data_IF_377397874124
#
_entry.id   IF_377397874124
#
_cell.length_a   1.000
_cell.length_b   1.000
_cell.length_c   1.000
_cell.angle_alpha   90.00
_cell.angle_beta   90.00
_cell.angle_gamma   90.00
#
_symmetry.space_group_name_H-M   'P 1'
#
loop_
_entity.id
_entity.type
_entity.pdbx_description
1 polymer ?
#
# COMPACT_ATOMS: atom_id res chain seq x y z
N UNK A 1 24.31 47.51 27.88
CA UNK A 1 24.62 46.75 29.18
C UNK A 1 26.07 45.52 28.50
N UNK A 2 26.99 45.27 28.18
CA UNK A 2 27.46 44.65 27.35
C UNK A 2 29.17 44.30 28.00
N UNK A 3 29.34 44.87 29.59
CA UNK A 3 30.65 44.27 29.85
C UNK A 3 31.26 42.77 30.56
N UNK A 4 29.74 41.90 30.74
CA UNK A 4 30.29 40.93 32.10
C UNK A 4 29.05 39.60 31.15
N UNK A 5 29.72 39.40 29.53
CA UNK A 5 29.58 38.10 29.15
C UNK A 5 30.47 37.36 28.83
N UNK A 6 31.66 37.30 29.73
CA UNK A 6 32.50 36.63 29.19
C UNK A 6 33.54 36.22 30.40
N UNK A 7 32.70 35.60 31.52
CA UNK A 7 33.59 34.79 32.64
C UNK A 7 32.85 33.27 32.31
N UNK A 8 33.86 32.62 31.96
CA UNK A 8 33.55 31.04 32.15
C UNK A 8 33.84 30.72 33.28
N UNK A 9 33.42 29.77 34.05
CA UNK A 9 33.89 29.45 35.63
C UNK A 9 35.27 29.29 35.28
N UNK A 10 36.06 29.72 36.12
CA UNK A 10 37.51 29.62 36.29
C UNK A 10 37.44 28.59 37.42
N UNK A 11 38.52 27.63 36.92
CA UNK A 11 38.79 26.75 38.00
C UNK A 11 39.41 27.26 39.49
N UNK A 12 39.00 26.63 40.66
CA UNK A 12 39.07 26.80 41.98
C UNK A 12 40.18 27.68 42.32
N UNK A 13 40.71 29.02 42.86
CA UNK A 13 41.28 29.23 43.15
C UNK A 13 42.58 28.53 43.77
N UNK A 14 43.60 29.05 43.55
CA UNK A 14 44.90 28.24 44.30
C UNK A 14 44.88 28.21 45.47
N UNK A 15 45.02 27.75 46.35
CA UNK A 15 44.79 27.99 47.84
C UNK A 15 46.41 28.44 48.11
N UNK A 16 46.46 29.81 47.93
CA UNK A 16 47.26 31.12 48.34
C UNK A 16 47.27 30.73 50.04
N UNK A 17 48.23 30.47 50.59
CA UNK A 17 47.94 30.72 52.17
C UNK A 17 47.67 31.67 52.66
N UNK A 18 46.60 31.67 53.22
CA UNK A 18 46.93 32.08 54.80
C UNK A 18 46.75 33.71 55.43
N UNK A 19 46.70 34.64 54.27
CA UNK A 19 46.83 36.28 54.86
C UNK A 19 45.17 36.05 55.21
N UNK A 20 44.76 35.82 56.39
CA UNK A 20 43.13 35.94 57.16
C UNK A 20 42.91 37.31 57.17
N UNK A 21 41.71 37.61 56.43
CA UNK A 21 41.54 38.75 57.13
C UNK A 21 41.49 39.23 58.74
N UNK A 22 42.64 39.03 59.22
CA UNK A 22 42.52 38.94 60.79
C UNK A 22 42.34 40.21 61.36
N UNK A 23 42.84 41.60 60.61
CA UNK A 23 42.58 42.97 61.42
C UNK A 23 40.90 43.19 61.59
N UNK A 24 40.01 42.57 61.27
CA UNK A 24 39.05 42.80 61.60
C UNK A 24 38.20 42.27 62.41
N UNK A 25 38.26 40.81 62.27
CA UNK A 25 37.43 40.23 62.77
C UNK A 25 38.00 39.93 64.57
N UNK A 26 39.51 39.77 64.63
CA UNK A 26 40.27 39.68 66.25
C UNK A 26 39.63 40.59 67.33
N UNK A 27 38.92 41.96 66.71
CA UNK A 27 38.62 43.21 67.17
C UNK A 27 37.30 42.89 67.94
N UNK A 28 36.23 42.13 67.14
CA UNK A 28 35.01 41.84 67.68
C UNK A 28 34.90 40.88 68.33
N UNK A 29 35.94 39.59 67.90
CA UNK A 29 36.25 38.26 69.05
C UNK A 29 36.41 38.79 70.53
N UNK A 30 37.45 39.80 70.70
CA UNK A 30 37.70 40.57 72.10
C UNK A 30 37.07 41.34 73.20
N UNK A 31 35.68 41.73 71.92
CA UNK A 31 34.50 42.79 72.61
C UNK A 31 33.38 41.10 72.93
N UNK A 32 33.56 40.56 73.74
CA UNK A 32 33.20 39.70 74.09
C UNK A 32 31.41 39.97 74.52
N UNK A 33 30.78 39.15 73.84
CA UNK A 33 29.28 39.71 74.07
C UNK A 33 28.24 39.53 75.89
N UNK A 34 28.02 40.75 76.13
CA UNK A 34 27.36 40.18 77.23
C UNK A 34 26.18 39.63 77.41
N UNK A 35 26.49 38.63 78.44
CA UNK A 35 24.88 37.23 78.17
C UNK A 35 23.68 38.07 78.46
N UNK A 36 23.54 39.40 79.07
CA UNK A 36 22.04 39.94 79.00
C UNK A 36 21.63 40.77 77.80
N UNK A 37 23.13 41.01 77.48
CA UNK A 37 22.53 41.89 75.56
C UNK A 37 22.26 40.66 74.81
N UNK A 38 22.34 39.89 74.94
CA UNK A 38 22.09 38.61 73.95
C UNK A 38 20.88 37.64 74.57
N UNK A 39 20.56 37.91 75.25
CA UNK A 39 19.32 37.09 75.90
C UNK A 39 18.23 37.90 75.90
N UNK A 40 18.23 39.58 75.98
CA UNK A 40 17.60 41.14 75.54
C UNK A 40 17.53 40.98 74.52
N UNK A 41 18.23 40.65 73.55
CA UNK A 41 18.26 40.96 71.81
C UNK A 41 16.50 40.53 71.21
N UNK A 42 16.05 39.47 71.60
CA UNK A 42 14.77 38.73 70.34
C UNK A 42 13.42 40.04 70.73
N UNK A 43 13.79 40.28 72.19
CA UNK A 43 12.38 40.56 72.77
C UNK A 43 12.61 42.26 71.42
N UNK A 44 13.14 43.09 71.98
CA UNK A 44 13.61 43.89 70.85
C UNK A 44 13.20 43.75 69.28
N UNK A 45 14.05 42.95 68.64
CA UNK A 45 13.93 42.53 67.52
C UNK A 45 12.73 42.31 67.40
N UNK A 46 12.07 41.14 67.34
CA UNK A 46 10.81 40.87 67.48
C UNK A 46 9.63 41.84 67.76
N UNK A 47 9.89 42.42 68.49
CA UNK A 47 8.80 43.52 69.00
C UNK A 47 8.62 44.04 67.34
N UNK A 48 10.26 44.77 67.02
CA UNK A 48 9.56 45.03 65.70
C UNK A 48 9.03 44.28 64.10
N UNK A 49 10.02 43.34 64.13
CA UNK A 49 8.94 42.49 63.17
C UNK A 49 7.75 42.57 63.21
N UNK A 50 7.52 41.74 64.27
CA UNK A 50 5.83 41.68 64.38
C UNK A 50 5.37 42.79 64.59
N UNK A 51 5.41 44.17 64.59
CA UNK A 51 4.76 45.37 64.83
C UNK A 51 4.37 45.80 63.23
N UNK A 52 4.97 44.63 62.01
CA UNK A 52 4.45 44.50 61.06
C UNK A 52 3.31 43.38 60.50
N UNK A 53 1.92 43.20 60.44
CA UNK A 53 1.25 42.10 60.43
C UNK A 53 1.25 41.31 59.30
N UNK A 54 2.21 41.73 58.00
CA UNK A 54 2.79 40.84 56.82
C UNK A 54 3.81 39.66 57.71
N UNK A 55 4.46 40.71 58.25
CA UNK A 55 5.97 39.91 58.87
C UNK A 55 5.39 38.78 60.06
N UNK A 56 4.45 39.17 60.76
CA UNK A 56 3.83 38.23 61.84
C UNK A 56 3.19 37.11 61.36
N UNK A 57 2.46 37.37 60.43
CA UNK A 57 1.31 35.95 59.45
C UNK A 57 3.11 35.07 59.08
N UNK A 58 4.03 35.77 58.38
CA UNK A 58 5.09 34.68 57.96
C UNK A 58 5.52 34.27 59.03
N UNK A 59 5.88 34.33 60.41
CA UNK A 59 6.51 34.07 61.43
C UNK A 59 5.62 33.20 62.05
N UNK A 60 4.57 33.50 62.34
CA UNK A 60 2.81 32.47 62.89
C UNK A 60 2.62 31.46 61.78
N UNK A 61 2.69 31.81 60.38
CA UNK A 61 3.17 30.72 59.67
C UNK A 61 3.84 29.29 59.39
N UNK A 62 5.13 29.60 59.58
CA UNK A 62 6.63 28.91 59.73
C UNK A 62 7.58 28.40 60.90
N UNK A 63 6.96 29.10 62.10
CA UNK A 63 7.80 29.31 62.93
C UNK A 63 6.92 29.50 64.44
N UNK A 64 7.90 29.95 65.44
CA UNK A 64 7.16 30.39 66.75
C UNK A 64 8.72 31.58 67.13
N UNK A 65 8.18 32.69 68.02
CA UNK A 65 9.03 33.62 68.39
C UNK A 65 10.32 33.31 68.92
N UNK A 66 9.71 32.01 69.82
CA UNK A 66 10.76 31.44 71.24
C UNK A 66 11.75 30.97 70.35
N UNK A 67 11.41 29.91 69.04
CA UNK A 67 12.49 29.40 68.22
C UNK A 67 13.05 30.17 67.10
N UNK A 68 12.40 31.04 66.84
CA UNK A 68 13.10 32.11 65.83
C UNK A 68 14.57 32.80 67.20
N UNK A 69 13.95 33.44 68.14
CA UNK A 69 14.98 33.81 69.07
C UNK A 69 16.45 33.68 69.05
N UNK A 70 16.41 31.74 69.62
CA UNK A 70 17.43 31.13 70.17
C UNK A 70 18.36 31.51 68.85
N UNK A 71 17.30 31.48 66.71
CA UNK A 71 18.21 31.59 66.06
C UNK A 71 18.94 32.83 66.02
N UNK A 72 17.96 33.55 66.08
CA UNK A 72 18.73 35.13 66.28
C UNK A 72 19.60 35.54 66.82
N UNK A 73 19.86 34.97 68.06
CA UNK A 73 20.84 34.45 69.37
C UNK A 73 22.16 34.24 68.67
N UNK A 74 21.72 32.93 68.34
CA UNK A 74 23.44 32.05 67.64
C UNK A 74 23.54 33.27 66.41
N UNK A 75 22.73 33.84 65.46
CA UNK A 75 23.51 34.34 64.40
C UNK A 75 24.09 35.19 65.17
N UNK A 76 23.48 36.59 66.17
CA UNK A 76 24.59 37.50 66.54
C UNK A 76 25.44 37.32 67.26
N UNK A 77 25.53 36.18 68.18
CA UNK A 77 26.77 35.52 68.56
C UNK A 77 27.52 35.36 67.59
N UNK A 78 27.40 34.51 66.86
CA UNK A 78 28.59 34.46 65.25
C UNK A 78 28.78 35.80 64.73
N UNK A 79 27.93 36.98 64.66
CA UNK A 79 28.75 38.47 63.79
C UNK A 79 30.20 37.95 64.60
N UNK A 80 30.29 37.98 66.09
CA UNK A 80 31.37 38.88 66.96
C UNK A 80 32.19 37.57 67.47
N UNK A 81 32.47 35.90 67.01
CA UNK A 81 32.89 34.81 67.48
C UNK A 81 34.35 35.35 66.55
N UNK A 82 34.57 36.37 65.64
CA UNK A 82 35.81 37.04 64.84
C UNK A 82 36.32 35.96 64.22
N UNK A 83 35.55 35.04 63.49
CA UNK A 83 35.88 34.34 62.77
C UNK A 83 35.10 34.66 60.99
N UNK A 84 35.97 34.83 59.86
CA UNK A 84 34.43 34.93 58.87
C UNK A 84 35.34 33.61 57.80
N UNK A 85 35.15 32.71 57.62
CA UNK A 85 35.04 31.49 57.22
C UNK A 85 34.16 30.86 56.42
N UNK A 86 34.89 29.43 55.45
CA UNK A 86 33.75 29.09 54.56
C UNK A 86 32.37 28.53 54.94
N UNK A 87 32.24 27.94 56.54
CA UNK A 87 31.34 27.68 57.29
C UNK A 87 30.28 28.79 57.84
N UNK A 88 30.79 30.24 58.06
CA UNK A 88 30.13 30.99 58.30
C UNK A 88 29.38 31.51 56.82
N UNK A 89 30.12 31.23 55.81
CA UNK A 89 29.29 31.59 54.40
C UNK A 89 28.28 31.32 54.53
N UNK A 90 28.47 29.96 54.37
CA UNK A 90 27.50 28.76 54.27
C UNK A 90 26.44 28.72 54.67
N UNK A 91 26.67 29.05 56.05
CA UNK A 91 25.47 29.63 57.17
C UNK A 91 24.80 31.00 56.63
N UNK A 92 25.09 31.70 56.31
CA UNK A 92 24.32 32.60 55.64
C UNK A 92 23.42 32.63 54.32
N UNK A 93 24.40 32.09 53.80
CA UNK A 93 23.55 31.22 52.29
C UNK A 93 22.42 30.66 52.77
N UNK A 94 22.21 29.91 53.37
CA UNK A 94 21.28 29.09 54.07
C UNK A 94 20.07 30.27 54.92
N UNK A 95 20.74 30.72 55.64
CA UNK A 95 19.68 31.85 55.91
C UNK A 95 18.96 32.53 55.34
N UNK A 96 19.36 33.08 53.66
CA UNK A 96 19.07 33.86 52.46
C UNK A 96 18.13 32.69 52.04
N UNK A 97 18.59 31.31 51.72
CA UNK A 97 17.71 30.47 51.13
C UNK A 97 16.57 29.85 51.98
N UNK A 98 16.70 30.46 53.33
CA UNK A 98 15.29 29.87 54.12
C UNK A 98 14.69 31.06 54.00
N UNK A 99 15.11 32.07 54.37
CA UNK A 99 14.09 33.28 53.40
C UNK A 99 13.06 33.78 52.57
N UNK A 100 14.43 33.21 51.48
CA UNK A 100 13.23 33.02 50.17
C UNK A 100 12.26 31.76 49.86
N UNK A 101 12.39 30.88 50.63
CA UNK A 101 11.84 30.04 50.51
C UNK A 101 10.59 30.48 51.51
N UNK A 102 10.32 30.97 52.31
CA UNK A 102 8.82 31.45 53.25
C UNK A 102 8.17 32.84 52.57
N UNK A 103 9.20 33.16 51.46
CA UNK A 103 8.49 34.55 50.92
C UNK A 103 8.79 36.22 51.36
N UNK A 104 9.47 35.62 52.27
CA UNK A 104 10.21 36.65 53.37
C UNK A 104 10.49 37.79 52.10
N UNK A 105 9.81 39.68 52.14
CA UNK A 105 10.43 40.20 51.05
C UNK A 105 11.75 40.51 51.41
N UNK A 106 13.03 40.67 51.00
CA UNK A 106 14.34 41.01 50.95
C UNK A 106 14.66 42.41 51.78
N UNK A 107 13.73 43.52 51.13
CA UNK A 107 13.23 44.29 51.96
C UNK A 107 12.91 44.78 53.53
N UNK A 108 12.22 43.16 53.76
CA UNK A 108 11.76 43.29 55.03
C UNK A 108 13.25 42.89 55.44
N UNK A 109 13.89 41.74 55.68
CA UNK A 109 14.85 40.91 55.24
C UNK A 109 15.70 41.61 55.95
N UNK A 110 16.46 42.83 55.37
CA UNK A 110 17.21 43.99 55.10
C UNK A 110 16.67 44.91 56.27
N UNK A 111 15.68 45.18 56.64
CA UNK A 111 15.26 46.40 57.30
C UNK A 111 14.77 45.85 58.91
N UNK A 112 15.04 44.38 59.43
CA UNK A 112 14.79 43.56 60.37
C UNK A 112 16.36 43.70 60.12
N UNK A 113 17.09 42.91 60.32
CA UNK A 113 18.63 42.63 60.14
C UNK A 113 19.31 43.51 60.62
N UNK A 114 19.22 45.28 60.12
CA UNK A 114 19.54 46.46 60.26
C UNK A 114 19.33 47.18 61.95
N UNK A 115 18.08 46.15 62.06
CA UNK A 115 17.82 46.65 63.88
C UNK A 115 18.82 46.43 65.03
N UNK A 116 19.86 45.11 64.62
CA UNK A 116 20.90 44.47 65.38
C UNK A 116 22.12 45.99 65.19
N UNK A 117 21.88 46.79 64.82
CA UNK A 117 22.86 48.30 64.46
C UNK A 117 22.43 48.75 66.39
N UNK A 118 21.21 48.63 66.54
CA UNK A 118 20.63 49.47 67.73
C UNK A 118 20.87 48.94 69.21
N UNK A 119 21.34 47.65 68.83
CA UNK A 119 21.66 46.73 70.21
C UNK A 119 23.65 46.97 70.22
N UNK A 120 24.03 46.28 68.92
CA UNK A 120 25.89 46.72 68.88
C UNK A 120 26.33 48.12 68.89
N UNK A 121 25.67 48.73 68.14
CA UNK A 121 26.66 50.19 68.00
C UNK A 121 26.66 50.50 69.49
N UNK A 122 25.57 51.21 70.40
CA UNK A 122 25.38 51.07 71.31
C UNK A 122 26.63 50.63 72.40
N UNK A 123 26.84 49.35 72.62
CA UNK A 123 27.55 48.39 72.95
C UNK A 123 29.03 48.75 72.35
N UNK A 124 29.56 48.76 71.62
CA UNK A 124 30.97 49.03 70.68
C UNK A 124 31.31 49.99 71.53
N UNK A 125 30.07 51.17 71.27
CA UNK A 125 30.54 52.53 72.08
C UNK A 125 30.96 52.43 73.48
N UNK A 126 30.22 52.04 74.60
CA UNK A 126 30.19 51.18 75.86
C UNK A 126 31.71 50.75 76.30
N UNK A 127 32.08 49.97 74.78
CA UNK A 127 32.97 48.85 75.18
C UNK A 127 34.54 49.42 75.01
N UNK A 128 34.26 50.91 74.07
CA UNK A 128 35.66 51.12 73.59
C UNK A 128 35.63 52.77 73.73
N UNK A 129 34.55 53.27 73.92
CA UNK A 129 34.38 54.87 73.61
C UNK A 129 35.48 55.44 74.59
N UNK A 130 36.70 54.95 75.29
CA UNK A 130 37.56 55.68 75.73
C UNK A 130 39.00 55.89 74.57
N UNK A 131 38.69 55.08 73.73
CA UNK A 131 39.77 54.72 72.61
C UNK A 131 39.20 54.85 71.38
N UNK A 132 38.79 56.25 70.72
CA UNK A 132 38.15 56.57 69.43
C UNK A 132 38.85 55.96 68.12
N UNK A 133 39.92 55.29 68.10
CA UNK A 133 40.87 54.33 67.15
C UNK A 133 40.22 53.01 67.35
N UNK A 134 40.29 52.56 68.35
CA UNK A 134 39.86 51.01 68.65
C UNK A 134 38.60 50.76 68.22
N UNK A 135 37.40 52.08 68.80
CA UNK A 135 36.30 52.25 68.56
C UNK A 135 36.22 52.34 67.38
N UNK A 136 36.63 52.90 66.42
CA UNK A 136 35.82 53.26 64.85
C UNK A 136 36.92 51.86 63.86
N UNK A 137 38.17 51.16 64.48
CA UNK A 137 38.29 49.78 63.70
C UNK A 137 37.11 48.94 64.42
N UNK A 138 36.65 48.58 65.47
CA UNK A 138 35.30 47.93 65.42
C UNK A 138 34.39 48.16 65.02
N UNK A 139 33.35 49.67 64.91
CA UNK A 139 32.40 49.80 64.34
C UNK A 139 32.73 49.12 62.93
N UNK A 140 33.78 49.62 62.28
CA UNK A 140 34.25 49.09 61.02
C UNK A 140 34.29 47.74 60.71
N UNK A 141 34.74 47.18 61.54
CA UNK A 141 34.43 45.71 61.54
C UNK A 141 33.26 44.95 61.82
N UNK A 142 32.16 45.52 62.70
CA UNK A 142 30.83 45.13 62.61
C UNK A 142 30.31 45.88 61.88
N UNK A 143 30.37 46.36 61.19
CA UNK A 143 29.88 47.08 59.63
C UNK A 143 30.24 46.25 58.22
N UNK A 144 31.73 45.90 58.23
CA UNK A 144 31.80 45.00 57.34
C UNK A 144 31.16 43.54 57.36
N UNK A 145 31.35 43.20 58.57
CA UNK A 145 30.64 41.42 58.62
C UNK A 145 29.21 41.81 58.08
N UNK A 146 28.49 42.84 58.89
CA UNK A 146 26.89 42.79 58.57
C UNK A 146 26.58 43.16 57.13
N UNK A 147 27.55 44.03 56.14
CA UNK A 147 27.36 44.56 54.75
C UNK A 147 27.54 43.12 54.30
N UNK A 148 29.12 42.38 54.47
CA UNK A 148 28.52 40.83 53.96
C UNK A 148 27.58 39.97 54.20
N UNK A 149 27.08 39.41 55.13
CA UNK A 149 25.85 39.16 55.24
C UNK A 149 25.04 39.11 54.95
N UNK A 150 24.06 41.05 54.49
CA UNK A 150 23.28 41.40 54.07
C UNK A 150 23.38 41.03 52.33
N UNK A 151 24.45 41.54 51.74
CA UNK A 151 25.23 41.02 50.41
C UNK A 151 25.03 39.85 49.83
N UNK A 152 25.67 38.52 51.03
CA UNK A 152 25.35 37.06 50.67
C UNK A 152 23.91 36.81 50.32
N UNK A 153 23.08 37.59 51.79
CA UNK A 153 21.86 37.05 51.50
C UNK A 153 20.83 37.69 50.12
N UNK A 154 21.34 38.49 50.07
CA UNK A 154 20.77 39.71 48.72
C UNK A 154 21.14 38.91 47.41
N UNK A 155 22.40 38.41 47.14
CA UNK A 155 22.63 37.44 46.17
C UNK A 155 21.95 36.04 46.13
N UNK A 156 21.64 35.74 47.27
CA UNK A 156 20.83 34.10 47.21
C UNK A 156 19.24 34.55 46.66
N UNK A 157 18.84 35.88 47.09
CA UNK A 157 17.21 35.87 46.80
C UNK A 157 17.63 36.38 45.47
N UNK A 158 18.22 37.44 44.95
CA UNK A 158 18.95 37.70 43.15
C UNK A 158 18.93 36.31 42.30
N UNK A 159 20.08 35.39 43.04
CA UNK A 159 20.75 34.32 42.34
C UNK A 159 18.91 33.24 42.16
N UNK A 160 18.00 33.06 43.13
CA UNK A 160 16.86 32.53 42.97
C UNK A 160 15.80 33.08 42.15
N UNK A 161 15.10 34.29 42.02
CA UNK A 161 14.66 34.98 40.96
C UNK A 161 15.01 34.71 39.79
N UNK A 162 16.17 34.85 39.25
CA UNK A 162 16.99 34.65 38.02
C UNK A 162 16.99 32.92 37.27
N UNK A 163 17.15 31.94 38.30
CA UNK A 163 16.62 30.98 38.41
C UNK A 163 15.25 30.96 37.96
N UNK A 164 14.43 31.72 38.41
CA UNK A 164 12.97 31.07 38.30
C UNK A 164 12.63 31.86 36.90
N UNK A 165 12.56 33.24 36.73
CA UNK A 165 12.85 33.71 35.25
C UNK A 165 13.58 32.94 34.53
N UNK A 166 14.53 32.43 33.83
CA UNK A 166 14.94 30.98 33.22
C UNK A 166 14.06 30.06 33.04
N UNK A 167 13.66 29.16 34.04
CA UNK A 167 12.72 28.13 33.97
C UNK A 167 11.49 28.91 33.67
N UNK A 168 10.82 29.76 33.77
CA UNK A 168 9.71 30.07 32.90
C UNK A 168 9.93 30.79 31.13
N UNK A 169 11.30 31.03 31.20
CA UNK A 169 11.42 30.98 29.83
C UNK A 169 11.77 29.50 29.16
N UNK A 170 12.40 28.41 30.00
CA UNK A 170 12.38 27.08 29.24
C UNK A 170 11.03 26.60 28.65
N UNK A 171 10.03 26.87 30.06
CA UNK A 171 9.05 26.42 29.99
C UNK A 171 8.25 26.95 28.88
N UNK A 172 7.90 28.86 28.81
CA UNK A 172 7.75 28.83 27.36
C UNK A 172 7.74 28.32 26.30
N UNK A 173 9.52 28.01 25.85
CA UNK A 173 9.56 27.19 24.86
C UNK A 173 9.32 25.71 24.63
N UNK A 174 9.02 25.44 25.58
CA UNK A 174 8.85 24.05 25.49
C UNK A 174 6.93 24.20 25.01
N UNK A 175 6.32 25.06 25.47
CA UNK A 175 4.72 24.95 25.78
C UNK A 175 4.43 25.13 23.90
N UNK A 176 5.45 26.20 23.12
CA UNK A 176 5.38 26.80 22.11
C UNK A 176 5.65 25.61 21.15
N UNK A 177 6.57 24.85 21.49
CA UNK A 177 7.14 23.73 20.83
C UNK A 177 5.77 22.34 20.30
N UNK A 178 5.42 21.91 22.34
CA UNK A 178 4.52 21.34 21.84
C UNK A 178 2.90 21.70 21.18
N UNK A 179 2.93 23.06 21.08
CA UNK A 179 1.60 23.61 20.31
C UNK A 179 1.56 23.66 18.73
N UNK A 180 2.97 23.79 18.23
CA UNK A 180 3.37 23.06 16.96
C UNK A 180 3.17 21.84 16.99
N UNK A 181 3.48 21.09 17.72
CA UNK A 181 3.55 19.25 17.43
C UNK A 181 2.07 19.20 17.46
N UNK A 182 1.08 19.60 18.31
CA UNK A 182 -0.26 19.45 18.87
C UNK A 182 -0.96 19.94 17.21
N UNK A 183 -0.54 20.82 16.83
CA UNK A 183 -1.72 21.32 14.92
C UNK A 183 -0.89 20.22 14.20
N UNK A 184 0.22 19.67 14.43
CA UNK A 184 0.70 18.91 13.44
C UNK A 184 0.04 17.22 13.21
N UNK A 185 -0.53 17.14 14.66
CA UNK A 185 -1.12 16.27 14.76
C UNK A 185 -2.79 16.09 14.08
N UNK A 186 -3.09 17.48 14.80
CA UNK A 186 -4.40 17.78 14.09
C UNK A 186 -4.68 17.22 12.57
N UNK A 187 -3.86 18.15 12.05
CA UNK A 187 -3.65 17.66 10.50
C UNK A 187 -3.30 16.22 9.99
N UNK A 188 -2.47 15.42 10.29
CA UNK A 188 -2.34 13.94 10.55
C UNK A 188 -3.39 13.25 10.68
N UNK A 189 -4.35 13.76 11.61
CA UNK A 189 -5.78 13.04 12.24
C UNK A 189 -6.37 13.61 11.10
N UNK A 190 -6.74 14.42 10.21
CA UNK A 190 -7.72 14.80 9.57
C UNK A 190 -7.07 14.13 8.13
N UNK A 191 -6.32 14.11 7.42
CA UNK A 191 -5.70 13.66 6.70
C UNK A 191 -5.80 11.82 6.82
N UNK A 192 -5.30 11.70 8.01
CA UNK A 192 -5.85 10.27 7.85
C UNK A 192 -7.37 9.54 8.13
N UNK A 193 -8.17 10.60 8.34
CA UNK A 193 -9.41 9.77 8.25
C UNK A 193 -10.07 10.42 6.89
N UNK A 194 -9.78 11.34 6.10
CA UNK A 194 -10.07 11.64 4.78
C UNK A 194 -9.41 10.24 3.85
N UNK A 195 -8.32 9.80 4.22
CA UNK A 195 -7.19 8.66 3.53
C UNK A 195 -8.49 7.26 3.81
N UNK A 196 -8.64 7.16 5.38
CA UNK A 196 -9.24 5.72 5.80
C UNK A 196 -10.78 5.84 4.70
N UNK A 197 -11.65 7.17 4.15
CA UNK A 197 -12.59 7.14 3.29
C UNK A 197 -12.56 6.78 2.54
N UNK A 198 -11.70 7.29 1.77
CA UNK A 198 -11.51 6.59 0.11
C UNK A 198 -10.13 5.84 0.26
N UNK A 199 -9.84 4.98 1.31
CA UNK A 199 -9.88 3.59 0.94
C UNK A 199 -10.56 2.43 1.47
N UNK A 200 -11.99 3.16 2.32
CA UNK A 200 -13.25 2.35 2.33
C UNK A 200 -14.11 2.45 0.80
N UNK A 201 -14.34 3.68 0.25
CA UNK A 201 -14.73 3.91 -1.09
C UNK A 201 -14.15 3.05 -2.01
N UNK A 202 -12.85 2.90 -1.99
CA UNK A 202 -12.35 1.81 -3.25
C UNK A 202 -12.74 0.69 -2.81
N UNK A 203 -12.38 -0.09 -1.70
CA UNK A 203 -12.58 -1.72 -1.18
C UNK A 203 -14.01 -1.66 -1.46
N UNK A 204 -14.77 -1.18 -1.26
CA UNK A 204 -16.18 -1.32 -1.48
C UNK A 204 -16.60 -1.43 -3.33
N UNK A 205 -15.90 -0.19 -4.20
CA UNK A 205 -15.73 -0.10 -5.55
C UNK A 205 -15.23 -1.95 -5.93
N UNK A 206 -13.79 -2.50 -5.51
CA UNK A 206 -13.40 -3.64 -5.86
C UNK A 206 -14.27 -4.49 -5.68
N UNK A 207 -15.24 -4.79 -4.31
CA UNK A 207 -15.96 -5.61 -4.57
C UNK A 207 -16.90 -5.72 -4.90
N UNK A 208 -17.73 -5.16 -5.22
CA UNK A 208 -18.71 -4.98 -6.55
C UNK A 208 -17.89 -5.38 -8.05
N UNK A 209 -16.83 -4.15 -8.10
CA UNK A 209 -15.98 -5.06 -9.93
C UNK A 209 -16.34 -6.43 -9.60
N UNK A 210 -15.97 -6.99 -8.44
CA UNK A 210 -15.35 -8.69 -8.15
C UNK A 210 -16.57 -9.67 -8.81
N UNK A 211 -17.63 -9.04 -8.08
CA UNK A 211 -19.31 -9.70 -7.78
C UNK A 211 -19.46 -9.93 -9.35
N UNK A 212 -19.47 -8.43 -10.16
CA UNK A 212 -19.46 -8.34 -11.62
C UNK A 212 -18.51 -8.98 -12.82
N UNK A 213 -17.23 -9.50 -12.48
CA UNK A 213 -16.53 -10.56 -13.18
C UNK A 213 -17.11 -12.08 -12.44
N UNK A 214 -17.06 -12.07 -11.34
CA UNK A 214 -17.62 -13.55 -10.95
C UNK A 214 -19.23 -13.90 -11.96
N UNK A 215 -19.91 -12.76 -11.91
CA UNK A 215 -21.11 -12.96 -13.10
C UNK A 215 -21.06 -13.14 -14.26
N UNK A 216 -19.83 -12.48 -14.89
CA UNK A 216 -19.21 -12.20 -15.79
C UNK A 216 -18.85 -13.91 -16.71
N UNK A 217 -17.97 -14.08 -15.80
CA UNK A 217 -17.15 -15.53 -15.77
C UNK A 217 -18.28 -17.17 -15.67
N UNK A 218 -19.44 -16.57 -14.58
CA UNK A 218 -20.57 -17.58 -14.98
C UNK A 218 -21.11 -17.70 -15.80
N UNK A 219 -21.63 -16.44 -16.98
CA UNK A 219 -22.01 -16.68 -17.99
C UNK A 219 -21.26 -16.88 -19.18
N UNK A 220 -20.15 -16.44 -18.92
CA UNK A 220 -19.17 -17.37 -19.96
C UNK A 220 -19.28 -18.85 -20.08
N UNK A 221 -19.34 -19.49 -18.71
CA UNK A 221 -19.16 -20.57 -18.48
C UNK A 221 -20.35 -21.32 -19.65
N UNK A 222 -21.79 -20.97 -19.29
CA UNK A 222 -22.72 -21.15 -19.99
C UNK A 222 -23.07 -21.41 -21.84
N UNK A 223 -21.86 -20.45 -22.13
CA UNK A 223 -21.78 -19.87 -23.52
C UNK A 223 -20.75 -20.57 -24.50
N UNK A 224 -19.68 -21.10 -23.41
CA UNK A 224 -18.95 -22.24 -23.70
C UNK A 224 -20.23 -23.47 -23.85
N UNK A 225 -20.32 -24.13 -22.78
CA UNK A 225 -21.16 -25.01 -22.16
C UNK A 225 -21.75 -25.36 -23.60
N UNK A 226 -22.97 -24.60 -24.27
CA UNK A 226 -23.49 -24.14 -25.55
C UNK A 226 -22.41 -24.53 -26.60
N UNK A 227 -21.39 -23.65 -26.82
CA UNK A 227 -20.26 -23.77 -27.69
C UNK A 227 -19.63 -25.38 -27.97
N UNK A 228 -19.57 -25.92 -26.77
CA UNK A 228 -19.33 -27.75 -27.14
C UNK A 228 -20.45 -28.52 -27.72
N UNK A 229 -21.56 -27.74 -27.20
CA UNK A 229 -22.65 -28.93 -27.56
C UNK A 229 -22.61 -28.65 -29.29
N UNK A 230 -22.87 -27.23 -30.17
CA UNK A 230 -22.44 -27.05 -31.42
C UNK A 230 -21.48 -27.93 -32.26
N UNK A 231 -20.32 -27.87 -31.61
CA UNK A 231 -19.07 -28.22 -31.89
C UNK A 231 -19.57 -29.81 -32.24
N UNK A 232 -19.58 -30.65 -30.92
CA UNK A 232 -19.93 -31.90 -31.18
C UNK A 232 -21.22 -32.28 -31.98
N UNK A 233 -22.61 -31.40 -32.16
CA UNK A 233 -23.26 -31.48 -33.12
C UNK A 233 -22.95 -31.08 -34.36
N UNK A 234 -21.85 -30.71 -35.21
CA UNK A 234 -21.11 -29.86 -36.16
C UNK A 234 -20.07 -31.46 -36.54
N UNK A 235 -19.81 -32.30 -35.56
CA UNK A 235 -18.89 -33.50 -35.13
C UNK A 235 -19.52 -34.53 -35.96
N UNK A 236 -21.02 -34.64 -35.50
CA UNK A 236 -21.90 -35.66 -35.19
C UNK A 236 -22.17 -35.42 -37.29
N UNK A 237 -22.17 -34.55 -37.68
CA UNK A 237 -22.64 -34.28 -38.86
C UNK A 237 -21.55 -34.62 -39.91
N UNK A 238 -20.46 -34.26 -39.70
CA UNK A 238 -19.27 -34.53 -40.97
C UNK A 238 -18.89 -36.23 -40.17
N UNK A 239 -19.67 -36.86 -39.39
CA UNK A 239 -19.39 -38.14 -39.45
C UNK A 239 -20.47 -39.09 -40.12
N UNK A 240 -21.35 -38.00 -40.52
CA UNK A 240 -22.61 -38.50 -41.17
C UNK A 240 -21.89 -38.66 -42.99
N UNK A 241 -21.73 -37.08 -43.10
CA UNK A 241 -20.77 -36.73 -44.27
C UNK A 241 -20.24 -38.03 -44.64
N UNK A 242 -18.83 -38.58 -43.84
CA UNK A 242 -17.96 -39.53 -44.13
C UNK A 242 -18.65 -40.97 -44.27
N UNK A 243 -19.46 -41.05 -43.64
CA UNK A 243 -20.21 -42.40 -44.46
C UNK A 243 -20.98 -42.12 -45.72
N UNK A 244 -21.62 -41.34 -45.78
CA UNK A 244 -22.12 -40.68 -47.42
C UNK A 244 -21.10 -40.93 -48.30
N UNK A 245 -20.38 -40.27 -48.43
CA UNK A 245 -18.66 -40.40 -49.28
C UNK A 245 -18.07 -41.33 -49.26
N UNK A 246 -18.59 -42.85 -48.15
CA UNK A 246 -18.25 -43.98 -48.37
C UNK A 246 -19.13 -44.77 -49.20
N UNK A 247 -20.36 -44.28 -49.27
CA UNK A 247 -21.13 -44.75 -49.98
C UNK A 247 -21.05 -44.28 -51.38
N UNK A 248 -20.91 -43.37 -51.69
CA UNK A 248 -20.63 -42.29 -53.13
C UNK A 248 -19.59 -43.18 -53.83
N UNK A 249 -18.27 -42.81 -52.74
CA UNK A 249 -17.22 -43.93 -53.51
C UNK A 249 -17.22 -45.88 -54.33
N UNK A 250 -18.06 -46.19 -52.95
CA UNK A 250 -18.63 -47.67 -53.66
C UNK A 250 -19.50 -47.56 -54.96
N UNK A 251 -19.93 -46.41 -55.09
CA UNK A 251 -21.51 -46.41 -56.07
C UNK A 251 -20.44 -46.21 -57.13
N UNK A 252 -19.29 -44.96 -57.29
CA UNK A 252 -18.95 -44.71 -58.90
C UNK A 252 -17.74 -46.06 -58.83
N UNK A 253 -17.17 -46.80 -57.95
CA UNK A 253 -16.74 -48.16 -58.21
C UNK A 253 -17.52 -49.35 -59.01
N UNK A 254 -18.34 -49.51 -58.21
CA UNK A 254 -19.47 -50.20 -58.95
C UNK A 254 -19.88 -49.99 -60.61
N UNK A 255 -20.34 -48.22 -61.17
CA UNK A 255 -20.65 -48.31 -62.29
C UNK A 255 -19.86 -48.29 -63.06
N UNK A 256 -18.30 -48.20 -62.58
CA UNK A 256 -16.87 -48.21 -63.27
C UNK A 256 -16.70 -49.01 -63.63
N UNK A 257 -16.87 -50.44 -63.01
CA UNK A 257 -17.02 -52.18 -63.57
C UNK A 257 -18.57 -52.07 -64.23
N UNK A 258 -19.37 -51.76 -64.08
CA UNK A 258 -20.56 -52.00 -65.19
C UNK A 258 -20.37 -51.11 -66.75
N UNK A 259 -19.94 -50.08 -66.66
CA UNK A 259 -19.56 -49.14 -67.57
C UNK A 259 -17.80 -50.11 -68.28
N UNK A 260 -17.20 -50.78 -67.54
CA UNK A 260 -16.23 -51.97 -68.07
C UNK A 260 -16.51 -53.15 -68.63
N UNK A 261 -17.59 -53.33 -68.50
CA UNK A 261 -17.94 -54.83 -69.16
C UNK A 261 -19.12 -54.09 -70.24
N UNK A 262 -19.79 -53.19 -70.05
CA UNK A 262 -20.73 -53.20 -71.05
C UNK A 262 -19.75 -52.73 -72.27
N UNK A 263 -18.71 -51.36 -72.22
CA UNK A 263 -17.99 -51.49 -73.40
C UNK A 263 -17.40 -52.80 -73.98
N UNK A 264 -16.60 -53.42 -73.10
CA UNK A 264 -16.77 -55.11 -73.93
C UNK A 264 -17.42 -55.54 -74.50
N UNK A 265 -18.95 -55.78 -73.94
CA UNK A 265 -19.98 -56.49 -74.85
C UNK A 265 -20.37 -55.70 -75.85
N UNK A 266 -20.12 -54.59 -75.85
CA UNK A 266 -20.60 -53.73 -76.84
C UNK A 266 -19.15 -53.49 -78.07
N UNK A 267 -17.98 -53.63 -77.57
CA UNK A 267 -17.10 -54.66 -78.66
C UNK A 267 -17.25 -55.77 -79.36
N UNK A 268 -17.68 -57.05 -78.54
CA UNK A 268 -17.84 -58.05 -78.58
C UNK A 268 -18.91 -57.68 -80.12
N UNK A 269 -20.06 -56.76 -80.12
CA UNK A 269 -21.10 -56.97 -81.12
C UNK A 269 -20.35 -56.67 -82.44
N UNK A 270 -19.29 -55.54 -82.19
CA UNK A 270 -19.05 -55.01 -83.17
C UNK A 270 -17.93 -56.04 -84.17
N UNK A 271 -17.61 -57.26 -83.60
CA UNK A 271 -16.70 -58.04 -84.20
C UNK A 271 -17.48 -59.26 -84.56
N UNK A 272 -18.54 -59.54 -84.09
CA UNK A 272 -20.29 -60.08 -84.98
C UNK A 272 -20.70 -59.28 -85.56
N UNK A 273 -20.84 -58.21 -85.72
CA UNK A 273 -21.37 -57.54 -86.82
C UNK A 273 -20.52 -57.47 -88.35
N UNK A 274 -19.11 -57.42 -87.72
CA UNK A 274 -17.99 -57.40 -89.23
C UNK A 274 -17.83 -59.16 -89.53
N UNK A 275 -18.09 -60.01 -88.97
CA UNK A 275 -18.50 -61.42 -89.10
C UNK A 275 -19.62 -61.45 -89.67
N UNK A 276 -21.00 -61.31 -89.58
CA UNK A 276 -21.90 -60.99 -90.58
C UNK A 276 -22.08 -60.22 -91.48
N UNK A 277 -21.45 -59.40 -91.59
CA UNK A 277 -21.28 -58.01 -92.48
C UNK A 277 -20.39 -59.02 -93.62
N UNK A 278 -19.35 -59.84 -93.52
CA UNK A 278 -18.12 -61.06 -94.18
C UNK A 278 -18.88 -61.66 -94.93
N UNK A 279 -20.18 -62.67 -94.00
CA UNK A 279 -21.16 -63.51 -94.15
C UNK A 279 -22.18 -63.66 -95.51
N UNK A 280 -22.46 -61.97 -95.32
CA UNK A 280 -23.49 -61.09 -96.00
C UNK A 280 -22.54 -60.85 -97.61
N UNK A 281 -21.38 -60.95 -97.42
CA UNK A 281 -20.60 -60.35 -98.34
C UNK A 281 -20.17 -61.65 -99.38
N UNK A 282 -20.22 -62.64 -98.93
CA UNK A 282 -19.82 -63.79 -99.25
C UNK A 282 -20.97 -64.54 -100.01
N UNK A 283 -22.21 -64.51 -99.09
CA UNK A 283 -23.58 -64.48 -99.42
C UNK A 283 -24.39 -64.23 -100.92
N UNK A 284 -23.92 -62.12 -100.75
CA UNK A 284 -24.00 -61.97 -101.97
C UNK A 284 -23.83 -62.40 -103.42
N UNK A 285 -21.91 -62.58 -102.99
CA UNK A 285 -21.34 -63.10 -104.11
C UNK A 285 -21.36 -64.61 -104.66
N UNK A 286 -21.97 -65.19 -103.66
CA UNK A 286 -22.55 -67.15 -104.29
C UNK A 286 -23.39 -66.44 -104.99
N UNK A 287 -24.61 -65.77 -104.16
CA UNK A 287 -25.85 -65.44 -105.43
C UNK A 287 -26.17 -64.73 -106.53
N UNK A 288 -24.47 -64.04 -106.92
CA UNK A 288 -24.33 -63.76 -107.94
C UNK A 288 -23.56 -64.40 -108.88
N UNK A 289 -22.78 -65.60 -108.40
CA UNK A 289 -22.52 -66.47 -109.34
C UNK A 289 -23.91 -67.45 -109.66
N UNK A 290 -24.77 -67.78 -108.98
CA UNK A 290 -25.84 -68.90 -108.74
C UNK A 290 -26.65 -68.09 -109.99
N UNK A 291 -26.57 -66.91 -110.32
CA UNK A 291 -27.59 -66.09 -110.94
C UNK A 291 -27.20 -66.19 -112.29
N UNK A 292 -25.52 -65.90 -112.31
CA UNK A 292 -25.00 -66.24 -113.49
C UNK A 292 -24.80 -67.63 -114.34
N UNK A 293 -24.96 -68.80 -113.55
CA UNK A 293 -25.13 -70.32 -114.01
C UNK A 293 -26.61 -70.58 -114.38
N UNK A 294 -27.31 -69.92 -113.58
CA UNK A 294 -28.95 -69.91 -113.75
C UNK A 294 -29.36 -69.13 -115.06
N UNK A 295 -28.84 -67.94 -115.95
CA UNK A 295 -28.95 -67.47 -117.05
C UNK A 295 -28.03 -68.47 -118.00
N UNK A 296 -27.25 -68.86 -117.96
CA UNK A 296 -26.02 -69.50 -118.60
C UNK A 296 -27.23 -71.26 -118.77
N UNK A 297 -27.81 -71.39 -118.27
CA UNK A 297 -28.73 -72.96 -118.08
C UNK A 297 -29.99 -72.37 -119.24
N UNK A 298 -30.29 -71.12 -119.46
CA UNK A 298 -31.41 -71.06 -120.38
C UNK A 298 -32.86 -71.28 -119.48
N UNK A 299 -33.95 -71.96 -120.53
CA UNK A 299 -35.13 -71.91 -120.36
C UNK A 299 -34.82 -73.45 -119.19
N UNK A 300 -34.04 -73.93 -118.61
CA UNK A 300 -33.85 -75.12 -117.78
C UNK A 300 -33.69 -74.06 -115.96
N UNK A 301 -32.87 -73.02 -116.25
CA UNK A 301 -32.32 -72.16 -115.41
C UNK A 301 -33.66 -71.42 -114.62
N UNK A 302 -34.60 -70.88 -115.39
CA UNK A 302 -35.56 -70.26 -114.98
C UNK A 302 -35.98 -70.31 -113.34
N UNK A 303 -36.04 -70.93 -112.63
CA UNK A 303 -37.00 -71.32 -111.55
C UNK A 303 -35.48 -70.89 -110.26
N UNK A 304 -34.23 -71.54 -110.60
CA UNK A 304 -32.84 -71.16 -110.15
C UNK A 304 -32.58 -69.71 -110.33
N UNK A 305 -32.28 -68.99 -111.27
CA UNK A 305 -32.70 -67.14 -111.22
C UNK A 305 -33.33 -66.56 -110.23
N UNK A 306 -34.74 -66.85 -109.68
CA UNK A 306 -35.48 -66.55 -109.14
C UNK A 306 -35.26 -66.54 -107.53
N UNK A 307 -34.60 -67.84 -107.05
CA UNK A 307 -34.10 -68.22 -106.02
C UNK A 307 -32.58 -67.37 -105.79
N UNK A 308 -31.89 -67.52 -106.79
CA UNK A 308 -30.67 -66.41 -107.15
C UNK A 308 -30.70 -64.75 -106.57
N UNK A 309 -31.74 -64.33 -107.33
CA UNK A 309 -32.22 -62.76 -106.95
C UNK A 309 -32.42 -62.58 -105.74
N UNK A 310 -33.44 -63.35 -105.00
CA UNK A 310 -34.41 -63.62 -104.16
C UNK A 310 -33.14 -63.66 -102.87
N UNK A 311 -32.20 -64.39 -102.74
CA UNK A 311 -30.96 -64.41 -102.14
C UNK A 311 -30.10 -63.20 -101.87
N UNK A 312 -29.88 -63.02 -103.29
CA UNK A 312 -28.91 -61.60 -103.74
C UNK A 312 -29.41 -60.49 -102.56
N UNK A 313 -31.13 -60.37 -102.95
CA UNK A 313 -31.96 -59.13 -102.10
C UNK A 313 -31.87 -59.37 -100.46
N UNK A 314 -31.98 -60.89 -99.93
CA UNK A 314 -31.54 -61.12 -98.95
C UNK A 314 -30.61 -60.65 -98.22
N UNK A 315 -28.98 -60.88 -99.12
CA UNK A 315 -27.90 -60.49 -98.89
C UNK A 315 -27.74 -58.91 -98.99
N UNK A 316 -28.18 -58.26 -99.82
CA UNK A 316 -28.34 -57.02 -99.85
C UNK A 316 -29.06 -55.99 -98.98
N UNK A 317 -30.17 -56.59 -98.15
CA UNK A 317 -31.13 -55.79 -96.90
C UNK A 317 -30.84 -56.46 -95.79
N UNK A 318 -29.11 -57.60 -95.89
CA UNK A 318 -28.59 -58.12 -94.63
C UNK A 318 -27.71 -57.11 -94.18
N UNK A 319 -26.82 -56.79 -95.48
CA UNK A 319 -25.79 -55.47 -95.26
C UNK A 319 -26.48 -53.99 -94.48
N UNK A 320 -27.87 -53.61 -95.55
CA UNK A 320 -28.13 -52.57 -95.17
C UNK A 320 -28.67 -52.20 -93.52
N UNK A 321 -29.42 -53.55 -92.79
CA UNK A 321 -29.51 -53.84 -91.32
C UNK A 321 -28.60 -53.78 -90.85
N UNK A 322 -27.24 -54.43 -91.18
CA UNK A 322 -25.93 -54.11 -90.02
C UNK A 322 -25.21 -53.04 -90.49
N UNK A 323 -25.78 -52.14 -91.48
CA UNK A 323 -24.70 -50.67 -91.81
C UNK A 323 -25.55 -49.83 -90.52
N UNK A 324 -27.25 -50.04 -90.09
CA UNK A 324 -28.20 -49.63 -88.92
C UNK A 324 -27.30 -49.94 -87.64
N UNK A 325 -26.90 -51.47 -87.97
CA UNK A 325 -26.62 -51.61 -86.28
C UNK A 325 -25.15 -51.37 -85.88
N UNK A 326 -23.94 -51.47 -87.08
CA UNK A 326 -22.64 -50.72 -87.07
C UNK A 326 -22.84 -49.48 -86.39
N UNK A 327 -23.97 -48.39 -86.83
CA UNK A 327 -23.93 -47.07 -86.50
C UNK A 327 -24.66 -47.22 -84.93
N UNK A 328 -25.68 -47.87 -84.98
CA UNK A 328 -25.74 -47.92 -83.45
C UNK A 328 -24.85 -48.33 -82.54
N UNK A 329 -24.28 -49.32 -83.07
CA UNK A 329 -23.31 -49.92 -82.00
C UNK A 329 -22.08 -48.55 -81.58
N UNK A 330 -21.49 -47.95 -82.62
CA UNK A 330 -21.04 -46.58 -82.68
C UNK A 330 -20.87 -45.31 -81.59
N UNK A 331 -22.85 -45.59 -81.81
CA UNK A 331 -23.30 -44.41 -80.56
C UNK A 331 -23.61 -45.03 -79.61
N UNK A 332 -23.64 -46.33 -79.29
CA UNK A 332 -23.34 -46.73 -78.12
C UNK A 332 -22.12 -46.47 -77.87
N UNK A 333 -20.72 -47.20 -78.11
CA UNK A 333 -19.80 -47.20 -77.37
C UNK A 333 -19.62 -45.44 -77.42
N UNK A 334 -19.78 -43.92 -77.77
CA UNK A 334 -19.73 -42.67 -78.02
C UNK A 334 -20.72 -42.15 -77.00
N UNK A 335 -21.90 -43.04 -76.22
CA UNK A 335 -22.81 -42.93 -75.03
C UNK A 335 -21.63 -43.52 -73.86
N UNK A 336 -20.87 -44.44 -74.00
CA UNK A 336 -20.74 -45.36 -72.88
C UNK A 336 -19.36 -44.33 -72.27
N UNK A 337 -18.91 -44.06 -73.53
CA UNK A 337 -17.31 -42.92 -73.14
C UNK A 337 -17.60 -41.29 -72.18
N UNK A 338 -19.14 -40.94 -73.03
CA UNK A 338 -19.24 -39.75 -72.67
C UNK A 338 -19.74 -39.98 -70.68
N UNK A 339 -20.83 -41.23 -70.60
CA UNK A 339 -20.76 -41.56 -69.11
C UNK A 339 -19.41 -41.82 -68.59
N UNK A 340 -18.35 -42.53 -68.85
CA UNK A 340 -17.25 -42.92 -68.40
C UNK A 340 -16.68 -41.40 -67.49
N UNK A 341 -16.62 -40.38 -69.02
CA UNK A 341 -15.95 -39.03 -68.36
C UNK A 341 -16.95 -38.71 -67.14
N UNK A 342 -18.28 -38.67 -67.21
CA UNK A 342 -19.04 -38.34 -66.07
C UNK A 342 -18.91 -38.80 -64.66
N UNK A 343 -18.36 -40.70 -64.58
CA UNK A 343 -17.99 -41.02 -63.11
C UNK A 343 -17.01 -40.70 -62.84
N UNK A 344 -15.67 -40.79 -64.01
CA UNK A 344 -14.26 -40.32 -63.51
C UNK A 344 -14.62 -38.82 -62.93
N UNK A 345 -15.35 -37.61 -63.28
CA UNK A 345 -15.68 -36.62 -62.74
C UNK A 345 -16.15 -36.54 -61.19
N UNK A 346 -17.19 -37.30 -61.74
CA UNK A 346 -17.76 -37.97 -60.07
C UNK A 346 -17.20 -38.64 -58.86
N UNK A 347 -16.23 -39.30 -59.30
CA UNK A 347 -14.95 -39.75 -58.29
C UNK A 347 -14.32 -38.70 -58.16
N UNK A 348 -13.99 -37.43 -58.71
CA UNK A 348 -12.74 -36.28 -58.14
C UNK A 348 -13.92 -35.54 -57.20
N UNK A 349 -15.17 -35.20 -57.92
CA UNK A 349 -15.80 -34.70 -56.66
C UNK A 349 -16.55 -35.53 -55.58
N UNK A 350 -16.55 -36.64 -55.13
CA UNK A 350 -16.52 -37.46 -54.13
C UNK A 350 -15.27 -37.27 -53.37
N UNK A 351 -13.92 -37.24 -54.00
CA UNK A 351 -12.56 -37.08 -53.04
C UNK A 351 -12.50 -35.73 -52.63
N UNK A 352 -12.89 -34.66 -53.59
CA UNK A 352 -13.30 -33.11 -52.55
C UNK A 352 -13.93 -32.72 -51.49
N UNK A 353 -15.49 -33.70 -51.84
CA UNK A 353 -15.85 -33.68 -50.30
C UNK A 353 -15.02 -34.32 -49.27
N UNK A 354 -14.52 -35.20 -49.71
CA UNK A 354 -13.82 -36.40 -48.70
C UNK A 354 -12.93 -35.86 -47.54
N UNK A 355 -12.55 -34.66 -48.38
CA UNK A 355 -10.82 -33.73 -47.87
C UNK A 355 -11.96 -32.32 -47.62
N UNK A 356 -12.94 -31.31 -47.43
CA UNK A 356 -13.59 -30.67 -47.04
C UNK A 356 -14.62 -31.32 -45.74
N UNK A 357 -14.72 -32.54 -45.81
CA UNK A 357 -15.19 -33.56 -44.17
C UNK A 357 -14.42 -33.49 -43.87
N UNK A 358 -12.92 -34.00 -44.02
CA UNK A 358 -12.20 -34.22 -42.97
C UNK A 358 -11.43 -32.29 -42.39
N UNK A 359 -11.28 -31.41 -43.05
CA UNK A 359 -11.11 -30.41 -42.56
C UNK A 359 -11.76 -29.48 -41.64
N UNK A 360 -12.96 -29.87 -42.10
CA UNK A 360 -14.34 -28.88 -41.52
C UNK A 360 -14.33 -30.32 -39.78
N UNK A 361 -14.00 -31.59 -40.06
CA UNK A 361 -13.86 -32.39 -38.85
C UNK A 361 -12.15 -32.16 -38.01
N UNK A 362 -11.22 -31.61 -38.38
CA UNK A 362 -9.84 -31.10 -37.84
C UNK A 362 -10.50 -29.75 -37.01
N UNK A 363 -11.56 -28.80 -37.74
CA UNK A 363 -11.87 -27.67 -37.87
C UNK A 363 -12.95 -27.75 -36.17
N UNK A 364 -13.26 -29.03 -35.99
CA UNK A 364 -14.69 -29.08 -34.78
C UNK A 364 -13.69 -29.35 -33.39
N UNK A 365 -12.52 -30.23 -33.80
CA UNK A 365 -11.53 -30.31 -32.73
C UNK A 365 -10.85 -29.59 -32.54
N UNK A 366 -10.50 -28.34 -33.07
CA UNK A 366 -9.45 -26.96 -32.52
C UNK A 366 -10.72 -26.33 -31.64
N UNK A 367 -11.83 -26.65 -32.23
CA UNK A 367 -12.80 -25.57 -31.91
C UNK A 367 -12.85 -26.02 -29.81
N UNK A 368 -13.00 -27.33 -29.84
CA UNK A 368 -12.99 -27.96 -28.94
C UNK A 368 -11.74 -27.76 -27.54
N UNK A 369 -10.24 -27.70 -28.42
CA UNK A 369 -9.65 -27.64 -27.64
C UNK A 369 -9.70 -26.02 -27.49
N UNK A 370 -9.74 -25.26 -28.06
CA UNK A 370 -10.03 -23.70 -27.81
C UNK A 370 -10.49 -23.42 -26.69
N UNK A 371 -12.14 -23.86 -26.95
CA UNK A 371 -13.23 -24.13 -25.87
C UNK A 371 -12.55 -24.43 -23.99
N UNK A 372 -11.93 -25.76 -24.67
CA UNK A 372 -10.94 -25.92 -22.80
C UNK A 372 -9.85 -25.66 -22.24
N UNK A 373 -8.72 -24.69 -23.62
CA UNK A 373 -8.04 -23.72 -22.77
C UNK A 373 -8.44 -22.51 -22.37
N UNK A 374 -10.11 -22.12 -23.00
CA UNK A 374 -10.97 -20.55 -22.15
C UNK A 374 -11.54 -20.72 -20.77
N UNK A 375 -11.76 -22.36 -21.23
CA UNK A 375 -12.59 -22.46 -19.58
C UNK A 375 -10.92 -23.03 -18.36
N UNK A 376 -10.36 -23.26 -18.63
CA UNK A 376 -9.21 -22.67 -18.18
C UNK A 376 -8.80 -21.70 -17.50
N UNK A 377 -8.23 -20.31 -18.43
CA UNK A 377 -8.41 -19.06 -18.13
C UNK A 377 -9.32 -18.54 -17.19
N UNK A 378 -11.00 -19.35 -17.80
CA UNK A 378 -11.86 -18.52 -16.82
C UNK A 378 -11.60 -18.91 -15.32
N UNK A 379 -11.32 -20.15 -15.13
CA UNK A 379 -11.19 -20.73 -13.54
C UNK A 379 -9.98 -20.25 -12.86
N UNK A 380 -9.39 -19.35 -13.44
CA UNK A 380 -7.74 -18.68 -13.20
C UNK A 380 -8.33 -17.31 -12.75
N UNK A 381 -9.22 -17.00 -13.51
CA UNK A 381 -10.03 -15.85 -13.16
C UNK A 381 -10.84 -15.64 -12.25
N UNK A 382 -11.64 -16.39 -12.04
CA UNK A 382 -12.74 -16.77 -10.48
C UNK A 382 -11.97 -16.77 -9.59
N UNK A 383 -10.70 -17.51 -9.76
CA UNK A 383 -9.60 -17.51 -8.14
C UNK A 383 -9.28 -16.25 -7.73
N UNK A 384 -8.65 -15.51 -9.40
CA UNK A 384 -7.73 -14.45 -9.21
C UNK A 384 -9.16 -13.17 -8.27
N UNK A 385 -10.41 -13.46 -8.86
CA UNK A 385 -11.96 -12.36 -8.37
C UNK A 385 -11.99 -12.86 -6.93
N UNK A 386 -11.69 -13.91 -6.26
CA UNK A 386 -12.03 -14.25 -5.06
C UNK A 386 -10.77 -14.07 -4.09
N UNK A 387 -9.71 -13.49 -4.48
CA UNK A 387 -8.20 -13.49 -3.53
C UNK A 387 -8.54 -11.49 -3.59
N UNK A 388 -8.80 -11.22 -4.59
CA UNK A 388 -9.58 -10.16 -4.77
C UNK A 388 -10.70 -8.97 -4.01
N UNK A 389 -11.50 -10.11 -3.88
CA UNK A 389 -13.19 -9.86 -3.19
C UNK A 389 -12.10 -10.04 -1.64
N UNK A 390 -11.40 -10.76 -1.10
CA UNK A 390 -10.49 -10.85 0.14
C UNK A 390 -9.77 -9.82 0.44
N UNK A 391 -9.16 -9.63 -0.53
CA UNK A 391 -8.61 -8.28 0.04
C UNK A 391 -9.52 -7.03 0.19
N UNK A 392 -10.44 -7.12 -0.52
CA UNK A 392 -10.91 -5.84 -0.48
C UNK A 392 -11.88 -5.52 1.09
N UNK A 393 -12.46 -7.05 1.29
CA UNK A 393 -13.10 -7.35 2.86
C UNK A 393 -11.83 -6.95 4.11
N UNK A 394 -10.45 -7.21 3.76
CA UNK A 394 -8.97 -6.46 4.61
C UNK A 394 -8.80 -5.33 4.22
N UNK A 395 -9.17 -4.30 3.04
CA UNK A 395 -8.81 -3.03 3.30
C UNK A 395 -10.33 -2.58 3.90
N UNK A 396 -11.23 -3.04 3.80
CA UNK A 396 -12.43 -2.44 4.54
C UNK A 396 -12.01 -1.96 6.09
N UNK A 397 -12.04 -3.53 6.45
CA UNK A 397 -11.70 -3.51 8.12
C UNK A 397 -10.61 -2.54 8.54
N UNK A 398 -9.07 -2.58 7.85
CA UNK A 398 -8.01 -1.55 7.54
C UNK A 398 -8.48 -0.19 7.91
N UNK A 399 -9.37 0.35 6.75
CA UNK A 399 -9.98 1.44 6.79
C UNK A 399 -10.54 1.92 7.76
N UNK A 400 -11.72 1.38 8.52
CA UNK A 400 -12.36 1.32 9.64
C UNK A 400 -11.29 2.14 10.88
N UNK A 401 -10.52 1.02 11.03
CA UNK A 401 -9.28 0.80 11.80
C UNK A 401 -8.78 2.13 11.84
N UNK A 402 -8.58 2.49 10.92
CA UNK A 402 -7.46 3.80 10.77
C UNK A 402 -8.70 4.76 10.99
N UNK A 403 -9.55 5.14 10.60
CA UNK A 403 -11.07 6.25 11.04
C UNK A 403 -10.98 6.15 12.31
N UNK A 404 -11.08 4.87 13.11
CA UNK A 404 -11.17 5.26 14.69
C UNK A 404 -10.03 5.97 14.89
N UNK A 405 -8.75 5.34 14.47
CA UNK A 405 -7.17 5.83 14.72
C UNK A 405 -7.16 7.49 15.03
N UNK A 406 -7.63 8.15 13.77
CA UNK A 406 -8.03 9.09 13.44
C UNK A 406 -8.90 10.01 14.32
N UNK A 407 -10.23 9.47 14.86
CA UNK A 407 -10.85 9.85 15.54
C UNK A 407 -9.92 10.17 17.34
N UNK A 408 -9.37 8.91 17.40
CA UNK A 408 -8.62 8.85 18.51
C UNK A 408 -7.56 10.09 18.98
N UNK A 409 -6.86 10.51 18.14
CA UNK A 409 -5.72 11.64 17.97
C UNK A 409 -6.27 12.86 17.45
N UNK A 410 -7.87 13.00 16.85
CA UNK A 410 -8.27 14.38 17.12
C UNK A 410 -8.83 14.54 18.62
N UNK A 411 -9.37 14.05 18.90
CA UNK A 411 -9.56 14.26 20.48
C UNK A 411 -8.01 14.44 21.60
N UNK A 412 -7.55 13.57 21.22
CA UNK A 412 -5.98 13.79 21.60
C UNK A 412 -5.79 14.76 21.62
N UNK A 413 -5.58 15.58 20.43
CA UNK A 413 -5.26 17.05 19.95
C UNK A 413 -5.90 17.90 20.95
N UNK A 414 -7.24 18.09 20.69
CA UNK A 414 -8.21 19.03 21.35
C UNK A 414 -7.81 18.92 22.73
N UNK A 415 -7.99 17.67 23.59
CA UNK A 415 -6.90 17.57 25.07
C UNK A 415 -5.89 18.33 25.54
N UNK A 416 -4.91 18.04 24.62
CA UNK A 416 -3.24 18.81 24.22
C UNK A 416 -3.53 20.04 24.38
N UNK A 417 -4.76 20.26 23.43
CA UNK A 417 -4.63 22.11 23.48
C UNK A 417 -5.24 23.14 24.31
N UNK A 418 -6.25 22.25 25.28
CA UNK A 418 -6.54 22.76 26.31
C UNK A 418 -5.30 22.67 27.79
N UNK A 419 -4.80 21.42 27.44
CA UNK A 419 -3.41 21.60 28.53
C UNK A 419 -2.30 23.07 27.92
N UNK A 420 -2.06 23.25 27.07
CA UNK A 420 -1.39 24.17 26.50
C UNK A 420 -1.96 25.21 26.89
N UNK A 421 -3.44 25.36 27.04
CA UNK A 421 -4.22 27.10 27.13
C UNK A 421 -3.97 26.89 28.99
N UNK A 422 -3.80 25.60 29.79
CA UNK A 422 -3.42 25.83 30.57
C UNK A 422 -2.00 25.97 31.71
N UNK A 423 -1.12 25.65 30.52
CA UNK A 423 -0.16 25.95 30.70
C UNK A 423 0.52 27.44 30.58
N UNK A 424 -0.13 28.20 29.53
CA UNK A 424 0.06 29.60 29.04
C UNK A 424 -0.33 30.50 30.34
N UNK A 425 -1.58 30.24 30.90
CA UNK A 425 -2.11 30.47 32.34
C UNK A 425 -1.03 31.04 33.09
N UNK A 426 -0.52 29.35 33.53
CA UNK A 426 0.78 29.22 35.13
C UNK A 426 1.77 30.18 34.53
N UNK A 427 2.23 30.12 32.91
CA UNK A 427 3.40 30.81 32.89
C UNK A 427 3.31 32.42 32.96
N UNK A 428 1.85 32.85 32.75
CA UNK A 428 1.48 34.17 33.17
C UNK A 428 1.06 34.94 34.21
N UNK A 429 0.32 33.94 34.94
CA UNK A 429 0.81 34.17 36.71
C UNK A 429 2.06 33.74 37.12
N UNK A 430 3.02 33.01 36.45
CA UNK A 430 4.30 32.99 37.37
C UNK A 430 5.24 34.15 36.69
N UNK A 431 5.23 35.00 35.95
CA UNK A 431 5.86 36.35 35.58
C UNK A 431 5.22 37.71 36.67
N UNK A 432 4.02 37.59 36.97
CA UNK A 432 3.50 38.27 38.11
C UNK A 432 4.34 38.49 39.39
#
# INVERSE_FOLDING_TARGET
>A
MQIWRRVKPRAAPPTTGGRRVRFASTLLAESALPAELVEGLPEAFYAHVLAKPELRAIVERHSTVERLAETLKRYFRGVFEGTFDARRVQDVVRIGGVHDRIDLPIGAFIGAILQLDRVAIPWLVERHGDDPERLSQALMAYRKVMTADIAIVTQTFIDARDRTVELVEQLEQQTRRVADEQREVTTVSQSLAAAAQQSYASATELSRTSTGIAERATGANELMAQSVELARGGADVTTGTDRAVGDMRSGVEQISEQIASLTEQTREISTIVTGIREIADQTNLLALNAAIEAARAGEHGRGFAVVADEVRRLADRTREALQDITQLNANSLAAIESVSGAVAATGDQVSAVESHAGAARESFNAINDAIGSTAGSLGEIVDGVGDVSRSADELTGVSQQVASMAERLGSLGESLAGSLDDARDLIEDARR
#
